data_IF_149082598186
#
_entry.id   IF_149082598186
#
_cell.length_a   1.000
_cell.length_b   1.000
_cell.length_c   1.000
_cell.angle_alpha   90.00
_cell.angle_beta   90.00
_cell.angle_gamma   90.00
#
_symmetry.space_group_name_H-M   'P 1'
#
loop_
_entity.id
_entity.type
_entity.pdbx_description
1 polymer ?
#
# COMPACT_ATOMS: atom_id res chain seq x y z
N UNK A 1 -2.45 16.39 17.16
CA UNK A 1 -2.76 15.10 16.68
C UNK A 1 -3.34 15.14 15.13
N UNK A 2 -2.56 14.70 13.91
CA UNK A 2 -2.96 14.58 12.44
C UNK A 2 -4.03 13.97 12.47
N UNK A 3 -5.23 14.43 12.51
CA UNK A 3 -6.16 12.83 11.76
C UNK A 3 -6.04 12.24 10.35
N UNK A 4 -5.25 11.38 10.72
CA UNK A 4 -5.00 10.02 9.54
C UNK A 4 -6.45 9.68 9.34
N UNK A 5 -6.78 9.19 8.35
CA UNK A 5 -8.22 8.53 7.64
C UNK A 5 -7.28 7.27 6.90
N UNK A 6 -8.06 6.08 7.25
CA UNK A 6 -7.64 4.85 6.29
C UNK A 6 -8.22 4.71 5.29
N UNK A 7 -7.73 4.10 4.31
CA UNK A 7 -8.82 3.76 2.92
C UNK A 7 -9.78 2.85 3.18
N UNK A 8 -10.55 3.01 2.19
CA UNK A 8 -10.64 4.14 1.27
C UNK A 8 -11.78 5.10 1.83
N UNK A 9 -11.70 5.43 2.99
CA UNK A 9 -12.35 6.97 3.52
C UNK A 9 -11.73 7.96 3.55
N UNK A 10 -10.04 7.88 3.36
CA UNK A 10 -9.16 9.37 2.83
C UNK A 10 -9.94 9.51 1.80
N UNK A 11 -9.83 8.36 0.40
CA UNK A 11 -10.41 9.30 -0.90
C UNK A 11 -11.70 9.52 -0.85
N UNK A 12 -12.44 8.96 -0.41
CA UNK A 12 -14.19 9.48 -0.64
C UNK A 12 -13.90 10.92 0.04
N UNK A 13 -13.40 10.85 1.10
CA UNK A 13 -13.30 12.73 1.63
C UNK A 13 -13.15 13.89 0.64
N UNK A 14 -11.51 13.46 -0.06
CA UNK A 14 -11.28 13.99 -1.29
C UNK A 14 -12.64 13.96 -2.48
N UNK A 15 -12.26 12.90 -3.14
CA UNK A 15 -13.19 12.56 -4.08
C UNK A 15 -14.59 12.69 -4.29
N UNK A 16 -14.87 12.66 -3.01
CA UNK A 16 -16.42 12.29 -3.27
C UNK A 16 -16.87 10.14 -3.05
N UNK A 17 -17.79 9.88 -2.50
CA UNK A 17 -18.54 8.42 -2.78
C UNK A 17 -18.59 7.50 -3.63
N UNK A 18 -18.73 8.43 -5.02
CA UNK A 18 -18.78 7.71 -6.24
C UNK A 18 -17.14 7.18 -6.90
N UNK A 19 -17.20 6.18 -6.60
CA UNK A 19 -16.04 5.26 -7.18
C UNK A 19 -15.60 5.39 -8.40
N UNK A 20 -16.32 5.13 -9.22
CA UNK A 20 -16.13 5.28 -10.58
C UNK A 20 -15.81 6.57 -10.95
N UNK A 21 -15.85 7.77 -10.79
CA UNK A 21 -15.75 8.93 -11.07
C UNK A 21 -14.16 9.34 -10.42
N UNK A 22 -13.54 8.18 -9.58
CA UNK A 22 -12.37 8.34 -9.38
C UNK A 22 -10.75 8.19 -10.61
N UNK A 23 -10.32 8.88 -9.76
CA UNK A 23 -8.62 8.68 -11.14
C UNK A 23 -8.07 7.39 -11.20
N UNK A 24 -8.05 7.25 -12.31
CA UNK A 24 -7.27 5.47 -12.63
C UNK A 24 -6.31 5.24 -11.32
N UNK A 25 -5.82 6.26 -11.18
CA UNK A 25 -4.32 5.72 -10.09
C UNK A 25 -4.90 5.38 -8.83
N UNK A 26 -5.68 6.69 -8.60
CA UNK A 26 -6.81 6.38 -7.05
C UNK A 26 -7.31 5.15 -6.92
N UNK A 27 -8.05 4.79 -8.01
CA UNK A 27 -8.94 2.93 -8.32
C UNK A 27 -7.54 2.45 -8.12
N UNK A 28 -6.27 2.22 -8.37
CA UNK A 28 -5.34 1.13 -8.13
C UNK A 28 -4.67 1.14 -7.32
N UNK A 29 -4.66 2.37 -6.46
CA UNK A 29 -4.63 2.03 -5.26
C UNK A 29 -5.71 1.84 -4.08
N UNK A 30 -6.56 1.91 -4.02
CA UNK A 30 -8.18 1.23 -3.69
C UNK A 30 -7.91 -0.18 -3.97
N UNK A 31 -7.67 -0.52 -5.39
CA UNK A 31 -7.55 -2.18 -5.55
C UNK A 31 -6.84 -3.24 -4.76
N UNK A 32 -5.70 -2.50 -4.42
CA UNK A 32 -4.62 -3.26 -3.88
C UNK A 32 -5.19 -2.95 -2.31
N UNK A 33 -5.83 -1.93 -1.77
CA UNK A 33 -6.10 -2.31 -0.28
C UNK A 33 -7.91 -3.22 -0.74
N UNK A 34 -8.51 -3.76 -1.56
CA UNK A 34 -9.10 -4.62 -1.84
C UNK A 34 -8.80 -6.01 -1.68
N UNK A 35 -7.35 -5.98 -2.10
CA UNK A 35 -6.54 -7.40 -2.34
C UNK A 35 -7.35 -7.85 -3.61
N UNK A 36 -7.14 -6.94 -4.65
CA UNK A 36 -7.91 -7.68 -5.63
C UNK A 36 -6.66 -7.23 -6.87
N UNK A 37 -5.78 -8.47 -7.09
CA UNK A 37 -4.35 -8.25 -8.34
C UNK A 37 -5.26 -8.70 -9.92
N UNK A 38 -6.69 -8.81 -9.96
CA UNK A 38 -7.02 -8.74 -11.27
C UNK A 38 -7.10 -6.89 -11.73
N UNK A 39 -7.89 -6.79 -10.50
CA UNK A 39 -8.44 -5.08 -10.84
C UNK A 39 -6.90 -4.30 -10.80
N UNK A 40 -5.93 -4.41 -10.07
CA UNK A 40 -4.45 -3.77 -10.28
C UNK A 40 -3.93 -3.87 -11.79
N UNK A 41 -3.93 -5.32 -12.04
CA UNK A 41 -3.95 -5.55 -13.35
C UNK A 41 -4.39 -4.63 -14.81
N UNK A 42 -5.54 -4.51 -14.96
CA UNK A 42 -7.12 -4.40 -15.23
C UNK A 42 -7.16 -2.66 -15.19
N UNK A 43 -6.61 -2.13 -14.39
CA UNK A 43 -6.46 -0.56 -14.11
C UNK A 43 -4.87 -0.16 -14.74
N UNK A 44 -3.93 -1.25 -14.48
CA UNK A 44 -2.72 -1.09 -14.66
C UNK A 44 -2.34 -0.55 -16.21
N UNK A 45 -3.43 -1.39 -17.17
CA UNK A 45 -3.66 -1.48 -18.44
C UNK A 45 -3.92 -0.87 -19.05
N UNK A 46 -5.45 0.25 -18.24
CA UNK A 46 -5.75 1.38 -18.53
C UNK A 46 -4.49 2.53 -18.77
N UNK A 47 -4.09 2.76 -17.68
CA UNK A 47 -2.90 3.25 -17.17
C UNK A 47 -1.33 3.23 -18.22
N UNK A 48 -1.79 2.25 -18.96
CA UNK A 48 -0.05 2.08 -19.78
C UNK A 48 -0.25 2.42 -21.26
N UNK A 49 -0.69 3.59 -21.37
CA UNK A 49 -0.79 4.42 -22.25
C UNK A 49 0.34 4.50 -23.26
N UNK A 50 1.64 4.67 -22.87
CA UNK A 50 2.94 4.65 -23.09
C UNK A 50 3.54 3.55 -23.51
N UNK A 51 2.84 2.37 -23.10
CA UNK A 51 3.02 0.62 -23.04
C UNK A 51 4.16 -0.12 -22.63
N UNK A 52 4.92 0.51 -21.77
CA UNK A 52 5.79 0.28 -20.42
C UNK A 52 6.12 -1.04 -20.03
N UNK A 53 4.65 -1.69 -19.95
CA UNK A 53 3.85 -3.02 -19.15
C UNK A 53 3.48 -2.81 -18.21
N UNK A 54 2.32 -3.44 -17.90
CA UNK A 54 1.75 -3.44 -16.50
C UNK A 54 3.08 -3.50 -15.24
N UNK A 55 3.57 -4.16 -15.06
CA UNK A 55 4.85 -4.37 -13.89
C UNK A 55 5.57 -3.26 -13.44
N UNK A 56 5.49 -2.30 -15.01
CA UNK A 56 6.49 -0.77 -14.80
C UNK A 56 5.41 0.65 -14.12
N UNK A 57 3.98 0.27 -14.90
CA UNK A 57 2.55 0.92 -14.54
C UNK A 57 2.33 1.13 -13.03
N UNK A 58 2.25 -0.63 -12.37
CA UNK A 58 1.84 -0.47 -11.30
C UNK A 58 2.54 -0.15 -9.94
N UNK A 59 4.49 -0.23 -10.56
CA UNK A 59 5.27 0.42 -9.43
C UNK A 59 5.78 1.44 -9.38
N UNK A 60 5.10 2.48 -10.97
CA UNK A 60 5.57 3.63 -11.19
C UNK A 60 3.92 4.32 -10.84
N UNK A 61 2.87 4.17 -10.48
CA UNK A 61 1.86 4.75 -10.32
C UNK A 61 1.78 4.95 -8.49
N UNK A 62 1.39 6.41 -8.34
CA UNK A 62 1.09 6.71 -7.17
C UNK A 62 -0.21 7.62 -6.85
N UNK A 63 -0.69 7.50 -5.89
CA UNK A 63 -1.54 8.71 -5.41
C UNK A 63 -1.73 8.82 -4.27
N UNK A 64 -1.77 10.23 -4.10
CA UNK A 64 -1.26 11.01 -2.82
C UNK A 64 -0.53 10.44 -2.20
N UNK A 65 0.81 10.49 -2.92
CA UNK A 65 1.84 9.98 -2.07
C UNK A 65 2.02 8.61 -1.65
N UNK A 66 0.92 7.81 -1.78
CA UNK A 66 1.19 6.34 -1.31
C UNK A 66 0.80 5.52 -2.81
N UNK A 67 1.65 4.27 -2.98
CA UNK A 67 1.68 3.39 -3.83
C UNK A 67 0.90 1.88 -3.65
N UNK A 68 0.90 1.29 -4.17
CA UNK A 68 0.10 -0.03 -4.44
C UNK A 68 0.60 -0.75 -2.74
N UNK A 69 1.85 -0.66 -2.97
CA UNK A 69 2.71 -1.60 -1.42
C UNK A 69 2.25 -1.28 -0.22
N UNK A 70 2.01 -0.15 -0.13
CA UNK A 70 1.58 1.27 1.11
C UNK A 70 0.24 0.13 1.36
N UNK A 71 -0.66 0.61 0.20
CA UNK A 71 -2.20 0.35 0.69
C UNK A 71 -2.56 -1.17 0.64
N UNK A 72 -1.56 -2.21 0.59
CA UNK A 72 -2.03 -3.46 0.51
C UNK A 72 -2.12 -4.28 1.59
N UNK A 73 -2.18 -3.27 3.14
CA UNK A 73 -2.43 -3.89 4.38
C UNK A 73 -3.74 -3.84 4.73
N UNK A 74 -4.13 -5.51 4.89
CA UNK A 74 -5.27 -5.89 5.43
C UNK A 74 -5.39 -7.79 5.64
N UNK A 75 -6.82 -8.31 6.20
CA UNK A 75 -6.91 -9.90 5.95
C UNK A 75 -7.05 -10.27 5.01
N UNK A 76 -6.07 -10.90 4.22
CA UNK A 76 -6.49 -11.32 3.02
C UNK A 76 -5.44 -11.10 2.16
N UNK A 77 -4.78 -10.37 2.01
CA UNK A 77 -4.11 -9.45 0.84
C UNK A 77 -2.71 -10.14 1.03
N UNK A 78 -2.25 -11.00 0.84
CA UNK A 78 -1.18 -11.71 0.93
C UNK A 78 -0.84 -11.82 -0.63
N UNK A 79 -1.67 -12.41 -1.48
CA UNK A 79 -1.65 -11.82 -2.94
C UNK A 79 -1.38 -10.83 -3.73
N UNK A 80 -1.64 -9.87 -3.06
CA UNK A 80 -1.28 -8.66 -3.70
C UNK A 80 -0.07 -8.19 -3.18
N UNK A 81 0.89 -8.72 -1.99
CA UNK A 81 2.09 -8.36 -1.55
C UNK A 81 2.68 -9.21 -2.41
N UNK A 82 2.38 -10.63 -2.80
CA UNK A 82 3.27 -11.79 -3.61
C UNK A 82 3.66 -11.19 -4.89
N UNK A 83 2.33 -10.82 -5.49
CA UNK A 83 2.41 -9.78 -6.72
C UNK A 83 3.66 -8.95 -6.78
N UNK A 84 3.39 -8.00 -5.68
CA UNK A 84 4.61 -6.57 -6.00
C UNK A 84 5.77 -6.61 -5.07
N UNK A 85 5.51 -7.64 -4.78
CA UNK A 85 7.28 -8.16 -4.34
C UNK A 85 7.63 -8.87 -5.30
N UNK A 86 7.24 -9.96 -5.60
CA UNK A 86 7.68 -11.10 -6.62
C UNK A 86 8.09 -10.90 -7.85
N UNK A 87 6.69 -10.19 -8.33
CA UNK A 87 6.61 -10.39 -9.49
C UNK A 87 7.05 -8.90 -10.14
N UNK A 88 6.38 -7.98 -9.21
CA UNK A 88 6.68 -6.25 -9.83
C UNK A 88 7.82 -6.01 -9.39
N UNK A 89 8.68 -6.52 -8.24
CA UNK A 89 9.71 -5.95 -7.67
C UNK A 89 9.79 -4.89 -6.97
N UNK A 90 8.85 -4.38 -6.63
CA UNK A 90 8.62 -3.23 -5.83
C UNK A 90 9.25 -3.04 -4.54
N UNK A 91 10.23 -1.70 -4.47
CA UNK A 91 10.92 -1.59 -3.44
C UNK A 91 10.12 -1.55 -2.27
N UNK A 92 10.42 -2.31 -1.06
CA UNK A 92 9.83 -2.49 0.20
C UNK A 92 9.93 -1.57 1.27
N UNK A 93 10.87 -1.03 0.87
CA UNK A 93 11.23 0.19 1.99
C UNK A 93 10.90 1.70 1.80
N UNK A 94 10.46 1.67 0.69
CA UNK A 94 10.17 3.18 -0.02
C UNK A 94 9.06 3.60 0.87
N UNK A 95 9.51 4.82 1.25
CA UNK A 95 8.44 5.34 2.48
C UNK A 95 7.57 6.07 1.01
N UNK A 96 6.05 6.40 2.18
CA UNK A 96 4.71 7.28 1.23
C UNK A 96 5.23 8.53 1.59
N UNK A 97 4.92 9.46 0.88
CA UNK A 97 5.25 11.19 1.17
C UNK A 97 3.93 11.90 2.01
N UNK A 98 3.19 11.11 2.21
CA UNK A 98 2.26 11.51 3.70
C UNK A 98 2.18 11.75 4.53
N UNK A 99 2.79 10.52 5.32
CA UNK A 99 3.20 10.47 6.43
C UNK A 99 4.30 9.87 7.14
N UNK A 100 5.37 9.73 5.53
CA UNK A 100 6.54 9.16 5.66
C UNK A 100 6.62 8.00 6.00
N UNK A 101 5.74 7.04 5.90
CA UNK A 101 5.09 5.39 6.33
C UNK A 101 5.66 4.56 5.51
N UNK A 102 7.02 3.65 5.56
CA UNK A 102 7.11 2.42 4.51
C UNK A 102 5.94 1.14 4.35
N UNK A 103 5.60 0.14 3.58
CA UNK A 103 4.98 -0.54 3.71
C UNK A 103 4.54 -1.49 4.85
N UNK A 104 6.06 -1.59 5.45
CA UNK A 104 5.95 -2.49 7.07
C UNK A 104 4.98 -1.91 8.04
N UNK A 105 5.42 -0.19 8.22
CA UNK A 105 5.31 0.35 9.33
C UNK A 105 3.36 0.50 8.70
N UNK A 106 2.95 0.85 7.81
CA UNK A 106 1.08 0.59 7.48
C UNK A 106 1.02 -0.70 7.79
N UNK A 107 1.99 -1.92 7.72
CA UNK A 107 1.18 -3.00 8.02
C UNK A 107 1.09 -3.28 9.72
N UNK A 108 2.27 -2.58 10.31
CA UNK A 108 2.55 -2.64 11.84
C UNK A 108 0.96 -1.64 12.25
N UNK A 109 0.74 -0.38 11.93
CA UNK A 109 -0.11 0.61 12.29
C UNK A 109 -1.54 -0.25 12.17
N UNK A 110 -1.85 -0.46 11.22
CA UNK A 110 -2.93 -1.35 11.49
C UNK A 110 -3.26 -2.99 11.92
N UNK A 111 -2.00 -3.66 12.45
CA UNK A 111 -2.28 -4.19 13.09
C UNK A 111 -2.32 -5.83 12.35
N UNK A 112 -1.76 -5.91 10.89
CA UNK A 112 -1.66 -6.72 9.97
C UNK A 112 -0.41 -8.20 10.23
N UNK A 113 -0.67 -8.53 11.23
CA UNK A 113 0.00 -10.00 11.40
C UNK A 113 0.62 -10.70 10.14
N UNK A 114 -0.18 -11.21 9.46
CA UNK A 114 0.02 -11.26 8.11
C UNK A 114 1.07 -11.14 7.11
N UNK A 115 1.09 -9.72 6.62
CA UNK A 115 1.39 -8.89 6.06
C UNK A 115 2.79 -8.25 6.65
N UNK A 116 2.81 -8.11 8.16
CA UNK A 116 4.18 -7.62 8.89
C UNK A 116 4.87 -9.19 8.58
N UNK A 117 4.42 -10.31 8.68
CA UNK A 117 5.45 -11.36 8.24
C UNK A 117 5.76 -11.92 7.03
N UNK A 118 4.77 -11.47 6.21
CA UNK A 118 5.76 -11.56 5.14
C UNK A 118 6.53 -10.74 4.41
N UNK A 119 6.45 -9.33 4.73
CA UNK A 119 7.61 -8.51 4.81
C UNK A 119 8.29 -8.28 5.27
N UNK A 120 8.55 -8.93 6.75
CA UNK A 120 10.22 -9.14 7.30
C UNK A 120 10.90 -10.58 6.66
N UNK A 121 9.82 -11.80 6.28
CA UNK A 121 10.66 -12.28 5.16
C UNK A 121 11.33 -12.01 4.29
N UNK A 122 10.85 -10.86 3.64
CA UNK A 122 11.72 -10.30 2.67
C UNK A 122 12.32 -9.21 2.62
N UNK A 123 12.67 -9.04 3.98
CA UNK A 123 13.96 -8.12 4.27
C UNK A 123 13.21 -6.91 4.52
N UNK A 124 11.96 -6.68 5.67
CA UNK A 124 12.31 -5.08 5.81
C UNK A 124 12.53 -5.18 6.99
N UNK A 125 12.66 -3.75 7.81
CA UNK A 125 13.31 -3.60 8.97
C UNK A 125 11.62 -3.16 9.82
N UNK A 126 12.14 -3.62 11.17
CA UNK A 126 11.17 -3.30 12.34
C UNK A 126 11.82 -2.23 13.83
N UNK A 127 13.38 -2.41 12.84
CA UNK A 127 14.17 -1.54 13.78
C UNK A 127 14.03 0.37 13.54
N UNK A 128 13.18 0.27 12.56
CA UNK A 128 12.56 1.94 12.37
C UNK A 128 11.81 2.58 13.42
N UNK A 129 12.57 3.55 13.85
CA UNK A 129 12.41 4.22 15.35
C UNK A 129 11.64 5.80 14.62
N UNK A 130 10.17 6.00 14.99
CA UNK A 130 9.64 7.15 14.56
C UNK A 130 9.43 7.54 16.00
N UNK A 131 10.24 9.01 16.53
CA UNK A 131 10.45 9.14 17.64
C UNK A 131 10.60 8.48 18.85
N UNK A 132 9.61 8.79 19.93
CA UNK A 132 10.42 7.69 21.19
C UNK A 132 9.70 5.90 21.04
N UNK A 133 9.02 6.06 19.75
CA UNK A 133 8.64 4.53 19.64
C UNK A 133 9.32 3.61 18.71
N UNK A 134 9.74 2.82 18.84
CA UNK A 134 10.21 1.61 17.77
C UNK A 134 8.74 1.15 17.03
N UNK A 135 9.17 0.47 15.79
CA UNK A 135 8.02 -0.47 15.22
C UNK A 135 7.44 -1.73 15.66
N UNK A 136 8.24 -2.30 16.29
CA UNK A 136 8.41 -3.26 17.52
C UNK A 136 7.36 -3.09 18.31
N UNK A 137 7.69 -1.52 19.56
CA UNK A 137 6.58 -1.61 20.62
C UNK A 137 5.32 -1.48 19.62
N UNK A 138 4.96 -0.83 18.23
CA UNK A 138 3.96 -0.55 18.09
C UNK A 138 3.53 -1.73 17.49
N UNK A 139 4.07 -2.88 16.89
CA UNK A 139 3.37 -4.41 16.81
C UNK A 139 2.85 -5.05 17.88
N UNK A 140 3.85 -4.53 19.35
CA UNK A 140 3.29 -5.58 20.36
C UNK A 140 2.49 -4.50 21.05
N UNK A 141 1.82 -3.46 20.50
CA UNK A 141 0.89 -3.45 21.20
C UNK A 141 -0.56 -3.22 20.12
N UNK A 142 -0.22 -3.77 19.06
CA UNK A 142 -1.59 -4.25 18.17
C UNK A 142 -1.65 -5.53 17.52
N UNK A 143 -0.73 -6.03 18.01
CA UNK A 143 -0.64 -7.67 17.95
C UNK A 143 -2.02 -8.66 18.82
#
# INVERSE_FOLDING_TARGET
>A
GTREWPLPRLYELFLGKERDRWPPEARLIEAAHHGDVLEIKKIAKELDVQGHGIPVTVANTTYMGMNVLHAAGGLGRLPVYRYLVEEVKMDIHKPDTLIDFTPVEHAVKHGHLPAIKYLLDHGADLHLQRGDNTLLHSAATHG
#
